data_IF_693431114795
#
_entry.id   IF_693431114795
#
_cell.length_a   1.000
_cell.length_b   1.000
_cell.length_c   1.000
_cell.angle_alpha   90.00
_cell.angle_beta   90.00
_cell.angle_gamma   90.00
#
_symmetry.space_group_name_H-M   'P 1'
#
loop_
_entity.id
_entity.type
_entity.pdbx_description
1 polymer ?
#
# COMPACT_ATOMS: atom_id res chain seq x y z
N UNK A 1 26.41 7.12 45.96
CA UNK A 1 24.44 7.51 46.00
C UNK A 1 24.04 7.85 44.70
N UNK A 2 23.73 7.18 43.69
CA UNK A 2 22.82 7.40 42.18
C UNK A 2 21.72 8.67 42.29
N UNK A 3 21.87 9.31 41.67
CA UNK A 3 20.78 10.48 41.43
C UNK A 3 19.72 10.04 40.56
N UNK A 4 18.17 9.01 41.11
CA UNK A 4 17.59 9.01 40.11
C UNK A 4 16.75 10.41 38.97
N UNK A 5 16.98 10.26 37.96
CA UNK A 5 16.34 11.18 37.37
C UNK A 5 14.81 10.92 37.69
N UNK A 6 13.77 11.66 38.11
CA UNK A 6 12.50 11.51 38.30
C UNK A 6 11.79 12.48 37.08
N UNK A 7 11.23 11.44 36.10
CA UNK A 7 10.46 11.34 35.10
C UNK A 7 9.12 12.32 35.24
N UNK A 8 9.59 13.36 34.39
CA UNK A 8 8.03 13.95 34.20
C UNK A 8 6.90 13.74 34.26
N UNK A 9 5.74 14.19 34.73
CA UNK A 9 4.50 13.84 34.63
C UNK A 9 4.24 13.77 33.33
N UNK A 10 3.37 12.77 32.43
CA UNK A 10 2.46 13.24 31.03
C UNK A 10 2.48 14.18 31.30
N UNK A 11 2.36 15.05 30.18
CA UNK A 11 1.55 16.70 29.84
C UNK A 11 0.05 16.38 29.27
N UNK A 12 -1.03 16.67 30.52
CA UNK A 12 -2.15 16.69 30.26
C UNK A 12 -2.66 16.95 28.58
N UNK A 13 -3.81 16.14 28.06
CA UNK A 13 -4.30 16.23 26.04
C UNK A 13 -4.64 17.53 26.44
N UNK A 14 -4.68 18.30 25.32
CA UNK A 14 -6.01 19.27 24.91
C UNK A 14 -6.74 18.76 24.53
N UNK A 15 -8.14 19.11 25.18
CA UNK A 15 -9.45 19.24 24.68
C UNK A 15 -9.67 19.51 23.49
N UNK A 16 -10.08 17.96 22.12
CA UNK A 16 -10.02 17.78 20.74
C UNK A 16 -10.55 19.57 20.50
N UNK A 17 -12.00 20.26 20.98
CA UNK A 17 -12.08 21.73 20.31
C UNK A 17 -11.61 22.69 20.85
N UNK A 18 -10.38 22.62 21.64
CA UNK A 18 -9.60 23.56 21.74
C UNK A 18 -9.27 24.85 20.89
N UNK A 19 -8.66 24.22 20.02
CA UNK A 19 -7.98 24.61 19.03
C UNK A 19 -9.11 25.65 18.13
N UNK A 20 -10.23 25.06 17.81
CA UNK A 20 -11.21 25.38 17.44
C UNK A 20 -12.31 26.54 18.12
N UNK A 21 -12.01 26.36 19.61
CA UNK A 21 -12.94 26.98 20.91
C UNK A 21 -11.71 28.46 20.37
N UNK A 22 -10.41 28.45 20.59
CA UNK A 22 -9.53 29.60 20.30
C UNK A 22 -9.68 30.32 19.17
N UNK A 23 -10.53 29.73 17.80
CA UNK A 23 -10.05 30.32 16.60
C UNK A 23 -11.45 31.05 16.59
N UNK A 24 -12.52 30.68 17.35
CA UNK A 24 -13.94 31.10 17.55
C UNK A 24 -13.71 32.44 18.37
N UNK A 25 -13.17 32.41 19.49
CA UNK A 25 -12.77 33.33 21.00
C UNK A 25 -11.99 34.17 19.64
N UNK A 26 -11.10 34.36 19.02
CA UNK A 26 -10.07 35.29 18.23
C UNK A 26 -11.34 35.86 17.07
N UNK A 27 -11.85 35.10 16.85
CA UNK A 27 -12.74 36.05 15.69
C UNK A 27 -14.25 36.89 15.98
N UNK A 28 -14.45 36.42 17.08
CA UNK A 28 -15.55 37.30 17.79
C UNK A 28 -14.82 38.30 18.76
N UNK A 29 -13.50 38.51 19.11
CA UNK A 29 -13.01 39.80 19.37
C UNK A 29 -13.07 40.78 18.13
N UNK A 30 -12.47 39.99 17.01
CA UNK A 30 -12.35 40.63 15.76
C UNK A 30 -13.18 41.60 15.12
N UNK A 31 -14.52 40.94 15.14
CA UNK A 31 -15.67 41.23 14.91
C UNK A 31 -16.52 42.74 15.81
N UNK A 32 -15.96 43.09 17.20
CA UNK A 32 -16.80 44.18 18.18
C UNK A 32 -16.24 45.30 17.20
N UNK A 33 -17.65 45.86 17.42
CA UNK A 33 -18.24 47.29 17.07
C UNK A 33 -17.42 48.20 17.82
N UNK A 34 -16.66 48.81 17.15
CA UNK A 34 -16.06 50.07 17.86
C UNK A 34 -17.01 50.95 18.56
N UNK A 35 -17.36 51.52 19.89
CA UNK A 35 -16.42 51.98 20.97
C UNK A 35 -16.39 50.76 22.10
N UNK A 36 -16.60 49.58 21.66
CA UNK A 36 -16.66 48.20 23.01
C UNK A 36 -15.52 48.07 23.06
N UNK A 37 -15.21 47.92 24.57
CA UNK A 37 -13.77 47.47 25.32
C UNK A 37 -13.69 45.74 25.08
N UNK A 38 -12.00 45.79 24.55
CA UNK A 38 -11.83 44.43 24.18
C UNK A 38 -11.69 43.20 25.78
N UNK A 39 -12.56 43.17 25.96
CA UNK A 39 -12.50 42.20 27.36
C UNK A 39 -12.01 40.58 26.93
N UNK A 40 -10.19 40.35 27.00
CA UNK A 40 -10.33 38.93 27.46
C UNK A 40 -10.94 37.81 28.24
N UNK A 41 -10.88 38.24 29.45
CA UNK A 41 -11.18 37.65 30.42
C UNK A 41 -13.06 36.57 30.03
N UNK A 42 -13.87 37.63 29.53
CA UNK A 42 -14.91 37.39 29.11
C UNK A 42 -15.27 36.30 28.25
N UNK A 43 -14.48 36.98 27.51
CA UNK A 43 -14.57 35.78 26.00
C UNK A 43 -13.93 34.33 26.43
N UNK A 44 -12.43 34.78 26.91
CA UNK A 44 -11.90 33.32 27.37
C UNK A 44 -12.91 32.27 28.09
N UNK A 45 -13.62 33.17 29.02
CA UNK A 45 -14.65 32.47 29.85
C UNK A 45 -15.57 31.84 28.95
N UNK A 46 -16.16 32.36 28.31
CA UNK A 46 -17.34 32.21 27.45
C UNK A 46 -16.80 31.06 26.35
N UNK A 47 -15.57 30.70 25.87
CA UNK A 47 -15.01 29.83 24.52
C UNK A 47 -14.78 28.67 25.37
N UNK A 48 -14.67 28.53 27.23
CA UNK A 48 -13.30 27.69 27.89
C UNK A 48 -11.92 27.20 27.42
N UNK A 49 -11.52 28.87 27.64
CA UNK A 49 -9.98 28.81 26.88
C UNK A 49 -9.00 30.03 28.00
N UNK A 50 -8.11 29.70 28.12
CA UNK A 50 -7.17 30.49 28.78
C UNK A 50 -7.36 31.89 28.84
N UNK A 51 -7.54 33.02 29.23
CA UNK A 51 -7.12 34.31 28.37
C UNK A 51 -5.43 34.91 28.33
N UNK A 52 -5.10 34.64 28.58
CA UNK A 52 -3.78 34.58 27.93
C UNK A 52 -3.38 33.93 26.75
N UNK A 53 -3.77 32.73 26.55
CA UNK A 53 -4.01 32.58 25.06
C UNK A 53 -5.11 32.86 24.03
N UNK A 54 -6.12 33.74 24.38
CA UNK A 54 -6.66 34.26 23.81
C UNK A 54 -5.94 35.30 23.52
N UNK A 55 -5.75 36.24 24.51
CA UNK A 55 -4.88 37.24 24.39
C UNK A 55 -3.66 37.32 23.30
N UNK A 56 -3.06 36.68 23.17
CA UNK A 56 -1.67 35.67 22.91
C UNK A 56 -2.21 35.76 21.67
N UNK A 57 -3.27 34.97 21.19
CA UNK A 57 -3.97 34.88 19.61
C UNK A 57 -3.96 35.74 18.97
N UNK A 58 -4.95 37.22 19.64
CA UNK A 58 -5.53 38.50 19.62
C UNK A 58 -4.19 39.21 18.90
N UNK A 59 -3.53 39.18 19.66
CA UNK A 59 -2.00 40.05 19.94
C UNK A 59 -0.87 39.85 18.64
N UNK A 60 -1.36 38.35 17.91
CA UNK A 60 -0.62 37.59 17.43
C UNK A 60 0.56 37.18 17.92
N UNK A 61 0.98 36.96 18.54
CA UNK A 61 2.27 36.48 19.56
C UNK A 61 2.05 35.20 19.55
N UNK A 62 1.23 34.45 19.07
CA UNK A 62 0.88 32.91 19.33
C UNK A 62 0.14 32.47 17.92
N UNK A 63 1.00 31.65 17.05
CA UNK A 63 0.55 30.95 15.82
C UNK A 63 -0.75 30.17 16.13
N UNK A 64 -1.51 29.85 15.26
CA UNK A 64 -2.23 28.24 15.11
C UNK A 64 -1.18 26.91 15.13
N UNK A 65 -1.11 26.23 15.88
CA UNK A 65 -0.73 24.81 15.82
C UNK A 65 -0.23 24.35 14.76
N UNK A 66 -1.70 24.40 13.40
CA UNK A 66 -2.10 24.10 12.63
C UNK A 66 -0.71 24.32 11.47
N UNK A 67 -1.03 25.45 11.20
CA UNK A 67 0.36 26.47 10.78
C UNK A 67 1.53 26.55 10.76
N UNK A 68 2.19 26.17 12.05
CA UNK A 68 3.32 26.26 12.45
C UNK A 68 3.56 24.78 12.09
N UNK A 69 2.93 23.81 12.20
CA UNK A 69 3.33 22.27 11.52
C UNK A 69 3.66 22.77 9.96
N UNK A 70 2.54 23.60 9.44
CA UNK A 70 3.21 23.67 8.15
C UNK A 70 3.94 24.01 7.27
N UNK A 71 4.24 25.14 7.95
CA UNK A 71 6.02 25.88 7.51
C UNK A 71 7.36 24.74 8.26
N UNK A 72 7.27 23.65 9.20
CA UNK A 72 7.70 22.29 9.13
C UNK A 72 7.71 21.46 8.62
N UNK A 73 6.71 21.43 7.39
CA UNK A 73 6.48 20.02 6.45
C UNK A 73 8.06 20.26 5.51
N UNK A 74 8.74 19.45 5.30
CA UNK A 74 9.11 19.27 3.78
C UNK A 74 8.57 19.30 2.62
N UNK A 75 7.06 19.23 2.62
CA UNK A 75 6.24 19.76 1.38
C UNK A 75 5.16 20.23 1.73
N UNK A 76 4.83 20.80 0.86
CA UNK A 76 3.57 22.07 1.42
C UNK A 76 2.30 21.05 1.21
N UNK A 77 1.55 21.56 1.34
CA UNK A 77 -0.14 20.41 1.25
C UNK A 77 -0.72 20.09 -0.12
N UNK A 78 -0.34 21.41 -1.34
CA UNK A 78 -0.59 21.10 -2.37
C UNK A 78 0.74 20.31 -3.12
N UNK A 79 1.80 20.61 -2.64
CA UNK A 79 2.97 19.43 -2.93
C UNK A 79 3.28 18.50 -2.99
N UNK A 80 2.30 17.79 -1.95
CA UNK A 80 2.13 16.21 -1.07
C UNK A 80 0.78 15.84 -2.24
N UNK A 81 -0.21 16.86 -2.44
CA UNK A 81 -1.46 16.28 -3.07
C UNK A 81 -1.12 15.71 -4.62
N UNK A 82 -0.41 16.66 -4.99
CA UNK A 82 0.26 16.42 -6.47
C UNK A 82 1.56 14.73 -6.90
N UNK A 83 1.76 14.99 -5.51
CA UNK A 83 2.77 13.70 -5.16
C UNK A 83 2.09 12.41 -5.48
N UNK A 84 0.78 12.05 -4.47
CA UNK A 84 0.21 11.67 -4.54
C UNK A 84 -0.49 11.21 -5.94
N UNK A 85 -1.70 12.27 -6.27
CA UNK A 85 -1.90 11.79 -8.04
C UNK A 85 -0.71 11.63 -8.90
N UNK A 86 0.54 12.35 -8.93
CA UNK A 86 1.68 11.07 -9.35
C UNK A 86 1.45 9.74 -9.31
N UNK A 87 1.88 9.28 -7.71
CA UNK A 87 1.88 7.92 -7.46
C UNK A 87 0.91 7.12 -7.96
N UNK A 88 -0.39 7.78 -7.69
CA UNK A 88 -1.51 6.69 -8.34
C UNK A 88 -1.65 7.10 -9.89
N UNK A 89 -0.82 7.57 -10.42
CA UNK A 89 -0.85 7.17 -12.28
C UNK A 89 0.07 6.62 -12.65
N UNK A 90 1.23 6.30 -11.73
CA UNK A 90 2.28 5.40 -11.93
C UNK A 90 2.21 4.07 -11.19
N UNK A 91 1.14 3.86 -10.28
CA UNK A 91 1.03 2.44 -10.02
C UNK A 91 -0.53 1.90 -10.88
N UNK A 92 -1.22 2.39 -11.44
CA UNK A 92 -2.11 2.23 -12.52
C UNK A 92 -1.51 2.17 -13.73
N UNK A 93 -0.16 2.34 -14.30
CA UNK A 93 0.50 1.95 -15.12
C UNK A 93 1.12 0.52 -14.67
N UNK A 94 1.37 0.35 -13.96
CA UNK A 94 1.84 -1.16 -13.38
C UNK A 94 3.22 -0.55 -12.46
N UNK A 95 3.80 0.89 -12.67
CA UNK A 95 5.02 1.00 -11.77
C UNK A 95 4.93 1.82 -10.32
N UNK A 96 4.77 1.13 -9.23
CA UNK A 96 4.16 1.83 -8.05
C UNK A 96 5.74 2.44 -7.66
N UNK A 97 5.49 3.72 -6.92
CA UNK A 97 6.23 3.94 -6.25
C UNK A 97 7.34 2.91 -4.72
N UNK A 98 8.11 3.11 -4.41
CA UNK A 98 9.19 2.39 -3.63
C UNK A 98 9.79 3.31 -2.60
N UNK A 99 9.65 3.31 -1.39
CA UNK A 99 10.27 3.69 -0.50
C UNK A 99 11.42 5.14 -0.84
N UNK A 100 12.72 4.16 -1.64
CA UNK A 100 13.43 5.08 -2.34
C UNK A 100 13.26 6.25 -3.04
N UNK A 101 12.25 5.30 -4.09
CA UNK A 101 12.32 6.39 -5.06
C UNK A 101 11.36 7.32 -4.69
N UNK A 102 10.67 7.44 -4.17
CA UNK A 102 9.37 8.46 -3.02
C UNK A 102 10.45 9.26 -2.82
N UNK A 103 12.00 8.99 -2.07
CA UNK A 103 12.77 10.16 -2.09
C UNK A 103 13.76 10.73 -2.61
N UNK A 104 13.82 10.20 -3.58
CA UNK A 104 14.71 10.44 -4.67
C UNK A 104 13.87 11.37 -5.73
N UNK A 105 12.49 11.36 -6.03
CA UNK A 105 11.34 12.63 -6.37
C UNK A 105 11.29 13.48 -5.82
N UNK A 106 11.35 13.43 -4.24
CA UNK A 106 11.22 14.40 -3.42
C UNK A 106 12.57 15.24 -3.54
N UNK A 107 13.57 14.35 -3.42
CA UNK A 107 15.05 15.05 -3.36
C UNK A 107 14.97 15.65 -4.57
N UNK A 108 14.61 15.28 -5.56
CA UNK A 108 14.90 16.07 -7.35
C UNK A 108 13.67 17.50 -7.08
N UNK A 109 12.84 17.82 -6.53
CA UNK A 109 10.88 18.30 -5.94
C UNK A 109 12.01 19.75 -5.17
N UNK A 110 12.56 19.47 -4.09
CA UNK A 110 13.15 20.45 -3.52
C UNK A 110 14.65 20.41 -3.26
N UNK A 111 15.19 20.00 -3.54
CA UNK A 111 16.47 19.93 -3.23
C UNK A 111 17.49 18.99 -2.13
N UNK A 112 16.18 18.35 -1.28
CA UNK A 112 17.03 17.91 0.15
C UNK A 112 16.33 16.69 -0.28
N UNK A 113 17.22 15.08 0.27
CA UNK A 113 16.66 14.07 0.33
C UNK A 113 15.97 13.78 1.78
N UNK A 114 14.68 13.46 1.46
CA UNK A 114 14.04 12.90 3.24
C UNK A 114 14.37 11.88 3.58
N UNK A 115 14.50 11.95 5.13
CA UNK A 115 14.87 10.83 6.21
C UNK A 115 13.73 9.33 5.77
N UNK A 116 14.11 8.48 6.27
CA UNK A 116 13.14 7.19 6.73
C UNK A 116 12.34 7.80 7.89
N UNK A 117 12.28 8.82 8.56
CA UNK A 117 11.31 9.27 9.31
C UNK A 117 10.26 9.75 8.97
N UNK A 118 10.74 10.51 7.63
CA UNK A 118 9.35 11.57 7.01
C UNK A 118 9.00 10.40 6.22
N UNK A 119 9.52 9.65 5.17
CA UNK A 119 8.63 8.49 4.47
C UNK A 119 8.01 7.81 5.64
N UNK A 120 7.59 7.51 6.78
CA UNK A 120 6.68 6.88 7.65
C UNK A 120 5.90 7.37 8.16
N UNK A 121 6.41 9.00 8.20
CA UNK A 121 5.19 9.87 8.33
C UNK A 121 4.38 10.14 7.55
N UNK A 122 4.77 10.23 6.22
CA UNK A 122 3.69 10.33 5.08
C UNK A 122 3.01 9.57 4.39
N UNK A 123 3.46 8.07 4.88
CA UNK A 123 2.49 6.69 5.06
C UNK A 123 1.49 7.36 6.06
N UNK A 124 1.71 7.39 7.25
CA UNK A 124 1.20 7.50 8.58
C UNK A 124 -0.02 8.54 7.93
N UNK A 125 0.19 9.75 7.78
CA UNK A 125 -0.86 10.67 7.16
C UNK A 125 -1.79 10.57 6.30
N UNK A 126 -1.34 9.73 5.10
CA UNK A 126 -1.99 9.27 4.11
C UNK A 126 -2.34 7.78 3.96
N UNK A 127 -2.71 7.63 5.00
CA UNK A 127 -2.83 5.76 5.01
C UNK A 127 -4.25 5.68 4.90
N UNK A 128 -5.17 6.52 4.87
CA UNK A 128 -6.59 6.59 3.84
C UNK A 128 -6.85 6.29 2.64
N UNK A 129 -6.04 6.47 2.23
CA UNK A 129 -5.24 7.00 0.45
C UNK A 129 -4.23 6.08 -0.35
N UNK A 130 -3.36 5.77 0.76
CA UNK A 130 -2.37 4.57 0.51
C UNK A 130 -2.38 3.74 1.34
N UNK A 131 -1.88 2.40 0.14
CA UNK A 131 -2.11 0.84 0.86
C UNK A 131 -0.56 0.64 0.81
N UNK A 132 0.67 0.52 1.70
CA UNK A 132 1.49 -0.40 1.36
C UNK A 132 1.80 -2.19 1.59
N UNK A 133 1.07 -2.42 0.30
CA UNK A 133 1.54 -3.68 0.38
C UNK A 133 2.64 -4.12 -1.00
N UNK A 134 3.01 -5.60 -0.53
CA UNK A 134 3.30 -6.32 -1.83
C UNK A 134 2.78 -5.89 -2.91
N UNK A 135 3.36 -6.36 -4.00
CA UNK A 135 2.74 -6.30 -5.49
C UNK A 135 3.69 -7.49 -6.20
N UNK A 136 2.69 -8.03 -6.65
CA UNK A 136 3.33 -9.58 -7.43
C UNK A 136 4.16 -8.95 -8.67
N UNK A 137 4.81 -9.40 -9.17
CA UNK A 137 5.72 -8.85 -10.76
C UNK A 137 5.35 -9.23 -11.71
N UNK A 138 4.69 -8.84 -12.80
CA UNK A 138 3.60 -9.31 -14.20
C UNK A 138 4.99 -9.11 -14.86
N UNK A 139 4.84 -9.81 -15.48
CA UNK A 139 6.28 -10.03 -16.64
C UNK A 139 5.56 -9.00 -17.82
N UNK A 140 6.49 -7.95 -18.22
CA UNK A 140 6.57 -6.97 -19.13
C UNK A 140 5.51 -6.98 -20.06
N UNK A 141 5.77 -8.70 -21.26
CA UNK A 141 5.57 -8.84 -22.38
C UNK A 141 4.40 -8.90 -22.09
N UNK A 142 3.23 -9.39 -20.77
CA UNK A 142 2.39 -9.72 -20.12
C UNK A 142 1.55 -8.62 -20.01
N UNK A 143 2.17 -7.88 -19.31
CA UNK A 143 1.31 -6.08 -19.20
C UNK A 143 1.15 -5.76 -20.20
N UNK A 144 1.97 -5.03 -21.17
CA UNK A 144 1.73 -4.52 -22.38
C UNK A 144 0.43 -5.39 -22.97
N UNK A 145 0.41 -6.74 -23.20
CA UNK A 145 -0.70 -7.27 -23.52
C UNK A 145 -2.30 -7.11 -23.02
N UNK A 146 -1.78 -7.16 -21.91
CA UNK A 146 -3.09 -7.09 -21.17
C UNK A 146 -3.97 -5.48 -20.61
N UNK A 147 -3.57 -5.10 -21.73
CA UNK A 147 -4.06 -3.60 -21.79
C UNK A 147 -5.77 -3.81 -22.29
N UNK A 148 -6.78 -3.17 -21.77
CA UNK A 148 -8.00 -2.38 -21.60
C UNK A 148 -8.43 -2.96 -23.14
N UNK A 149 -7.99 -2.29 -24.08
CA UNK A 149 -8.18 -2.27 -25.58
C UNK A 149 -8.51 -3.40 -26.03
N UNK A 150 -7.22 -4.27 -25.80
CA UNK A 150 -6.56 -5.25 -26.73
C UNK A 150 -7.38 -6.50 -26.11
N UNK A 151 -7.45 -6.14 -24.44
CA UNK A 151 -8.66 -7.37 -24.01
C UNK A 151 -10.02 -7.02 -24.58
N UNK A 152 -10.15 -5.87 -24.72
CA UNK A 152 -12.44 -5.52 -25.63
C UNK A 152 -12.29 -6.15 -26.55
N UNK A 153 -10.87 -5.83 -27.01
CA UNK A 153 -11.16 -5.96 -29.04
C UNK A 153 -11.66 -8.04 -28.83
N UNK A 154 -10.23 -8.64 -27.79
CA UNK A 154 -10.51 -10.11 -28.04
C UNK A 154 -11.69 -10.79 -27.76
N UNK A 155 -12.36 -10.12 -26.93
CA UNK A 155 -13.91 -10.52 -26.07
C UNK A 155 -14.83 -10.42 -26.93
N UNK A 156 -14.71 -9.23 -28.15
CA UNK A 156 -15.93 -8.73 -28.88
C UNK A 156 -15.61 -10.03 -30.28
N UNK A 157 -14.00 -10.31 -30.52
CA UNK A 157 -14.14 -11.28 -31.35
C UNK A 157 -14.69 -12.21 -31.19
N UNK A 158 -13.69 -12.76 -30.02
CA UNK A 158 -14.89 -14.25 -29.02
C UNK A 158 -16.44 -14.14 -29.05
N UNK A 159 -16.99 -13.14 -28.92
CA UNK A 159 -18.00 -13.22 -28.57
C UNK A 159 -19.02 -12.93 -30.12
N UNK A 160 -18.79 -12.11 -31.03
CA UNK A 160 -18.57 -12.90 -32.58
C UNK A 160 -18.39 -14.26 -33.03
N UNK A 161 -17.52 -14.99 -32.99
CA UNK A 161 -17.34 -16.20 -33.49
C UNK A 161 -18.53 -17.06 -32.78
N UNK A 162 -18.36 -17.13 -31.80
CA UNK A 162 -19.39 -17.81 -30.93
C UNK A 162 -20.73 -17.58 -31.68
N UNK A 163 -21.18 -16.56 -32.08
CA UNK A 163 -22.25 -15.69 -32.51
C UNK A 163 -22.27 -16.69 -34.13
N UNK A 164 -21.49 -16.27 -34.41
CA UNK A 164 -21.07 -17.00 -35.94
C UNK A 164 -21.59 -18.09 -36.41
N UNK A 165 -20.59 -19.04 -35.38
CA UNK A 165 -20.74 -20.88 -35.72
C UNK A 165 -21.29 -21.26 -34.87
N UNK A 166 -21.78 -20.52 -33.74
CA UNK A 166 -23.09 -21.24 -32.57
C UNK A 166 -22.05 -22.50 -31.88
N UNK A 167 -20.85 -22.21 -31.26
CA UNK A 167 -20.00 -23.09 -29.99
C UNK A 167 -20.82 -23.78 -29.67
N UNK A 168 -21.50 -25.15 -29.61
CA UNK A 168 -21.90 -25.55 -28.44
C UNK A 168 -20.98 -25.64 -27.40
N UNK A 169 -21.40 -25.73 -26.06
CA UNK A 169 -21.22 -25.56 -24.62
C UNK A 169 -19.72 -25.99 -24.10
N UNK A 170 -19.89 -27.46 -24.10
CA UNK A 170 -19.51 -28.90 -24.43
C UNK A 170 -18.51 -28.97 -25.18
N UNK A 171 -17.89 -28.05 -26.01
CA UNK A 171 -17.20 -28.13 -27.21
C UNK A 171 -15.95 -26.32 -26.87
N UNK A 172 -15.83 -26.14 -25.65
CA UNK A 172 -14.92 -24.62 -25.04
C UNK A 172 -14.88 -25.34 -24.46
N UNK A 173 -13.31 -25.37 -24.54
CA UNK A 173 -12.61 -25.75 -23.46
C UNK A 173 -10.99 -24.62 -22.98
N UNK A 174 -10.94 -24.63 -22.06
CA UNK A 174 -9.53 -23.95 -21.38
C UNK A 174 -8.61 -24.57 -21.19
N UNK A 175 -7.20 -24.34 -21.14
CA UNK A 175 -6.27 -24.90 -21.48
C UNK A 175 -5.54 -24.11 -20.86
N UNK A 176 -4.42 -24.53 -19.44
CA UNK A 176 -3.73 -24.09 -19.02
C UNK A 176 -2.37 -25.03 -18.42
N UNK A 177 -1.69 -24.93 -18.28
CA UNK A 177 0.50 -25.26 -18.42
C UNK A 177 0.72 -24.61 -16.96
N UNK A 178 0.75 -25.41 -16.11
CA UNK A 178 1.47 -25.21 -14.67
C UNK A 178 2.95 -25.84 -14.88
N UNK A 179 4.04 -25.45 -14.90
CA UNK A 179 5.33 -26.01 -14.51
C UNK A 179 5.10 -26.69 -13.18
N UNK A 180 5.65 -27.42 -12.91
CA UNK A 180 5.67 -27.79 -11.24
C UNK A 180 7.36 -28.09 -11.16
N UNK A 181 8.62 -28.04 -10.47
CA UNK A 181 9.60 -28.24 -9.73
C UNK A 181 9.74 -29.71 -8.82
N UNK A 182 10.21 -30.65 -9.39
CA UNK A 182 10.04 -31.59 -8.50
C UNK A 182 10.28 -31.50 -6.96
N UNK A 183 11.89 -31.09 -7.35
CA UNK A 183 12.68 -30.25 -5.90
C UNK A 183 11.69 -29.12 -5.15
N UNK A 184 10.92 -28.76 -5.07
CA UNK A 184 10.05 -27.87 -4.71
C UNK A 184 10.45 -26.06 -4.74
N UNK A 185 11.26 -26.19 -5.64
CA UNK A 185 11.92 -24.95 -6.08
C UNK A 185 12.83 -24.33 -5.09
N UNK A 186 13.11 -22.80 -5.40
CA UNK A 186 14.23 -21.45 -4.83
C UNK A 186 13.50 -21.43 -3.58
N UNK A 187 11.81 -20.50 -3.81
CA UNK A 187 11.30 -20.59 -2.88
C UNK A 187 10.75 -21.11 -1.49
N UNK A 188 10.73 -19.97 -0.58
CA UNK A 188 10.58 -20.82 0.93
C UNK A 188 9.03 -20.99 1.42
N UNK A 189 8.87 -22.67 0.79
CA UNK A 189 7.43 -23.00 1.50
C UNK A 189 7.35 -22.10 2.86
N UNK A 190 5.60 -22.02 2.94
CA UNK A 190 5.47 -21.36 4.37
C UNK A 190 5.55 -22.69 5.28
N UNK A 191 5.92 -23.91 5.21
CA UNK A 191 5.86 -24.88 6.20
C UNK A 191 7.01 -24.56 7.13
N UNK A 192 6.73 -24.52 8.42
CA UNK A 192 7.57 -23.97 9.79
C UNK A 192 8.13 -25.55 10.20
N UNK A 193 9.24 -25.76 10.56
CA UNK A 193 9.88 -26.65 11.09
C UNK A 193 10.05 -26.53 12.58
N UNK A 194 9.99 -27.53 13.34
CA UNK A 194 10.70 -27.33 14.63
C UNK A 194 11.89 -27.79 14.75
N UNK A 195 12.98 -26.41 15.47
CA UNK A 195 14.08 -26.79 15.32
C UNK A 195 14.52 -25.80 16.96
N UNK A 196 15.81 -26.63 17.05
CA UNK A 196 16.47 -26.45 18.47
C UNK A 196 16.35 -24.92 18.58
N UNK A 197 15.78 -24.35 19.84
CA UNK A 197 16.35 -22.48 19.84
C UNK A 197 18.12 -22.41 20.16
N UNK A 198 18.87 -23.40 20.78
CA UNK A 198 20.34 -22.93 20.95
C UNK A 198 20.89 -23.12 19.52
N UNK A 199 20.72 -23.97 18.20
CA UNK A 199 20.78 -24.00 16.97
C UNK A 199 20.80 -22.46 16.34
N UNK A 200 22.31 -22.20 16.01
CA UNK A 200 22.78 -20.76 14.51
C UNK A 200 22.21 -20.84 13.99
N UNK A 201 22.41 -22.47 12.85
CA UNK A 201 22.32 -23.03 11.54
C UNK A 201 20.82 -23.55 11.81
N UNK A 202 20.25 -23.14 10.55
CA UNK A 202 18.52 -23.75 10.41
C UNK A 202 18.60 -24.07 9.12
N UNK A 203 18.83 -24.75 8.71
CA UNK A 203 18.61 -25.73 7.37
C UNK A 203 18.09 -27.01 7.33
N UNK A 204 18.05 -27.23 6.25
CA UNK A 204 17.02 -28.45 6.00
C UNK A 204 17.35 -28.79 4.52
N UNK A 205 18.29 -30.14 4.38
CA UNK A 205 17.97 -31.16 3.63
C UNK A 205 16.84 -30.92 2.37
N UNK A 206 17.60 -30.78 0.82
CA UNK A 206 16.73 -30.36 -0.18
C UNK A 206 17.14 -31.15 -1.03
N UNK A 207 15.93 -31.59 -1.53
CA UNK A 207 16.70 -32.55 -3.00
C UNK A 207 17.10 -31.13 -3.81
N UNK A 208 18.26 -31.63 -4.70
CA UNK A 208 18.52 -30.96 -5.82
C UNK A 208 18.13 -30.81 -7.07
N UNK A 209 17.00 -31.53 -7.30
CA UNK A 209 16.24 -31.90 -8.61
C UNK A 209 15.47 -30.43 -9.04
N UNK A 210 15.79 -30.25 -9.70
CA UNK A 210 15.42 -28.98 -10.81
C UNK A 210 14.60 -29.21 -11.84
N UNK A 211 13.79 -30.78 -12.21
CA UNK A 211 13.54 -30.96 -13.24
C UNK A 211 12.62 -30.37 -13.25
N UNK A 212 11.61 -30.10 -14.17
CA UNK A 212 10.12 -29.65 -14.37
C UNK A 212 9.35 -30.35 -14.71
N UNK A 213 8.60 -30.83 -14.32
CA UNK A 213 7.06 -31.20 -14.96
C UNK A 213 6.43 -30.31 -15.15
N UNK A 214 5.54 -30.24 -16.27
CA UNK A 214 4.32 -29.63 -17.08
C UNK A 214 3.63 -29.96 -16.90
N UNK A 215 2.28 -29.64 -15.96
CA UNK A 215 0.76 -30.62 -15.83
C UNK A 215 0.09 -29.54 -16.51
N UNK A 216 -0.88 -30.16 -17.53
CA UNK A 216 -1.39 -29.40 -18.58
C UNK A 216 -2.79 -29.98 -17.97
N UNK A 217 -3.48 -28.84 -17.40
CA UNK A 217 -4.94 -29.06 -17.34
C UNK A 217 -6.08 -28.58 -18.21
N UNK A 218 -7.71 -29.31 -18.07
CA UNK A 218 -8.41 -28.73 -19.22
C UNK A 218 -9.54 -28.88 -18.58
N UNK A 219 -10.15 -27.68 -19.34
CA UNK A 219 -11.56 -27.46 -17.82
C UNK A 219 -12.78 -26.93 -19.41
N UNK A 220 -13.59 -27.83 -19.26
CA UNK A 220 -14.85 -27.59 -20.42
C UNK A 220 -15.92 -26.46 -20.10
N UNK A 221 -16.54 -25.60 -20.80
CA UNK A 221 -17.29 -24.50 -20.05
C UNK A 221 -18.18 -25.10 -19.77
N UNK A 222 -18.55 -26.04 -19.74
CA UNK A 222 -19.80 -26.59 -19.12
C UNK A 222 -19.76 -27.83 -17.50
N UNK A 223 -18.25 -27.29 -17.23
CA UNK A 223 -17.82 -27.67 -16.15
C UNK A 223 -17.63 -29.13 -15.78
N UNK A 224 -17.13 -30.10 -17.17
CA UNK A 224 -16.39 -31.21 -17.16
C UNK A 224 -14.76 -30.89 -16.75
N UNK A 225 -14.04 -31.42 -16.31
CA UNK A 225 -12.50 -31.65 -16.69
C UNK A 225 -12.20 -32.71 -17.61
N UNK A 226 -10.86 -32.59 -18.08
CA UNK A 226 -9.94 -33.78 -18.63
C UNK A 226 -9.19 -34.60 -17.69
N UNK A 227 -8.92 -35.16 -17.95
CA UNK A 227 -7.90 -35.72 -17.05
C UNK A 227 -6.50 -35.17 -17.41
N UNK A 228 -5.75 -35.08 -16.37
CA UNK A 228 -4.63 -33.75 -16.26
C UNK A 228 -3.54 -34.63 -17.34
N UNK A 229 -2.76 -33.54 -18.33
CA UNK A 229 -1.82 -34.61 -19.33
C UNK A 229 -0.28 -34.20 -18.15
N UNK A 230 0.62 -35.01 -18.05
CA UNK A 230 2.09 -34.50 -17.60
C UNK A 230 2.98 -34.68 -18.74
N UNK A 231 3.63 -33.73 -18.97
CA UNK A 231 4.95 -33.44 -19.68
C UNK A 231 6.18 -33.33 -18.96
N UNK A 232 6.78 -34.62 -19.53
CA UNK A 232 8.01 -35.10 -18.76
C UNK A 232 9.06 -34.37 -19.83
N UNK A 233 10.64 -33.68 -19.29
CA UNK A 233 11.70 -33.72 -20.50
C UNK A 233 12.23 -35.07 -20.25
N UNK A 234 12.49 -35.21 -21.96
CA UNK A 234 12.93 -36.13 -23.09
C UNK A 234 13.66 -37.06 -22.65
N UNK A 235 14.60 -37.17 -21.48
CA UNK A 235 15.75 -37.42 -20.93
C UNK A 235 15.34 -38.63 -20.06
N UNK A 236 14.11 -38.74 -19.38
CA UNK A 236 14.08 -39.05 -18.21
C UNK A 236 12.69 -40.70 -18.06
N UNK A 237 13.21 -41.71 -18.37
CA UNK A 237 11.80 -43.04 -18.20
C UNK A 237 10.95 -42.34 -16.80
N UNK A 238 9.78 -41.71 -17.11
CA UNK A 238 8.65 -41.78 -16.26
C UNK A 238 7.90 -43.58 -15.57
N UNK A 239 7.46 -43.90 -14.66
CA UNK A 239 6.85 -44.98 -14.65
C UNK A 239 5.48 -44.87 -14.71
N UNK A 240 5.18 -45.94 -15.66
CA UNK A 240 3.92 -46.19 -16.18
C UNK A 240 2.85 -46.08 -15.20
N UNK A 241 3.09 -47.10 -14.00
CA UNK A 241 2.08 -47.24 -13.02
C UNK A 241 1.62 -45.86 -12.06
N UNK A 242 2.27 -44.42 -12.65
CA UNK A 242 2.10 -43.50 -11.74
C UNK A 242 0.87 -43.14 -12.45
N UNK A 243 0.16 -43.54 -13.54
CA UNK A 243 -1.55 -43.51 -14.02
C UNK A 243 -2.09 -43.96 -13.91
N UNK A 244 -1.45 -45.65 -13.52
CA UNK A 244 -2.76 -46.23 -13.58
C UNK A 244 -3.54 -46.44 -12.32
N UNK A 245 -4.04 -45.46 -11.83
CA UNK A 245 -4.32 -45.44 -10.33
C UNK A 245 -5.38 -44.56 -10.67
N UNK A 246 -6.78 -45.45 -10.89
CA UNK A 246 -7.82 -45.23 -10.86
C UNK A 246 -8.86 -46.28 -10.42
#
# INVERSE_FOLDING_TARGET
MGRTCKASPPRKKRSPNYETNVSAADTSLQQLPLPEKLNYTATAAKFDIKCATLRNRYLNLHRPVALYHEQRKLLTSTREEVLLEWMFHHAEEGRPWGREFIKIKVCRLIGKKPSNEWVKGFKKCHHAVLKFCGASGLDPKRAQAFNPHCIADQFQKLSAGMRTYQYKVHNIYNFDETGMQVGGGRKRTGRKWFMSRRSRAKYKQRDGNLELVTVVECACADGAMLDPGFLFQGSHTYDIDWFQSS
#
